data_IF_230357244556
#
_entry.id   IF_230357244556
#
_cell.length_a   1.000
_cell.length_b   1.000
_cell.length_c   1.000
_cell.angle_alpha   90.00
_cell.angle_beta   90.00
_cell.angle_gamma   90.00
#
_symmetry.space_group_name_H-M   'P 1'
#
loop_
_entity.id
_entity.type
_entity.pdbx_description
1 polymer ?
#
# COMPACT_ATOMS: atom_id res chain seq x y z
N UNK A 1 21.69 -12.04 -19.81
CA UNK A 1 20.87 -12.02 -18.94
C UNK A 1 20.75 -11.04 -17.95
N UNK A 2 19.79 -10.20 -18.33
CA UNK A 2 20.26 -8.93 -17.94
C UNK A 2 18.96 -8.83 -16.88
N UNK A 3 19.19 -9.37 -15.41
CA UNK A 3 18.34 -8.51 -13.90
C UNK A 3 18.83 -7.28 -13.38
N UNK A 4 19.12 -6.65 -14.66
CA UNK A 4 19.73 -5.42 -14.16
C UNK A 4 18.80 -4.00 -14.66
N UNK A 5 17.79 -3.99 -14.71
CA UNK A 5 16.32 -3.40 -15.12
C UNK A 5 15.43 -3.08 -14.22
N UNK A 6 15.21 -3.10 -13.14
CA UNK A 6 13.79 -3.12 -12.39
C UNK A 6 14.57 -2.55 -10.88
N UNK A 7 14.38 -1.30 -10.70
CA UNK A 7 14.34 -1.21 -8.80
C UNK A 7 14.06 -1.39 -8.19
N UNK A 8 14.25 -1.82 -6.98
CA UNK A 8 14.12 -2.37 -5.92
C UNK A 8 12.96 -1.67 -5.16
N UNK A 9 12.22 -1.95 -4.04
CA UNK A 9 10.87 -1.12 -3.74
C UNK A 9 11.44 0.02 -2.69
N UNK A 10 12.91 -1.15 -2.25
CA UNK A 10 13.68 0.05 -1.30
C UNK A 10 14.21 1.14 -2.03
N UNK A 11 14.57 0.93 -3.40
CA UNK A 11 14.75 2.02 -4.18
C UNK A 11 14.20 3.21 -4.45
N UNK A 12 12.51 2.60 -4.97
CA UNK A 12 11.47 3.10 -5.33
C UNK A 12 11.23 3.80 -4.33
N UNK A 13 11.33 3.52 -2.93
CA UNK A 13 10.84 4.51 -2.04
C UNK A 13 11.98 5.39 -1.58
N UNK A 14 12.68 5.13 -1.82
CA UNK A 14 13.99 6.85 -1.98
C UNK A 14 13.52 7.45 -2.95
N UNK A 15 13.59 7.03 -4.03
CA UNK A 15 12.48 8.53 -4.53
C UNK A 15 12.13 9.64 -4.26
N UNK A 16 12.31 10.97 -4.44
CA UNK A 16 11.85 12.38 -3.95
C UNK A 16 10.42 12.25 -4.22
N UNK A 17 9.55 11.80 -5.24
CA UNK A 17 8.33 11.47 -5.55
C UNK A 17 7.99 10.32 -4.70
N UNK A 18 8.19 9.20 -4.27
CA UNK A 18 7.81 8.59 -3.28
C UNK A 18 7.75 8.87 -1.86
N UNK A 19 8.64 9.71 -1.33
CA UNK A 19 8.46 10.15 -0.54
C UNK A 19 7.52 11.38 -0.29
N UNK A 20 7.37 12.32 -1.62
CA UNK A 20 6.42 13.69 -1.10
C UNK A 20 5.20 12.70 -1.66
N UNK A 21 5.35 12.07 -2.06
CA UNK A 21 3.68 10.90 -2.33
C UNK A 21 3.33 10.86 -1.13
N UNK A 22 4.03 9.72 -0.45
CA UNK A 22 3.77 9.21 1.09
C UNK A 22 3.55 9.86 1.89
N UNK A 23 4.03 11.39 2.03
CA UNK A 23 4.05 12.30 2.96
C UNK A 23 2.44 13.13 2.79
N UNK A 24 1.89 12.95 1.63
CA UNK A 24 0.56 13.76 1.59
C UNK A 24 -0.96 12.96 1.91
N UNK A 25 -0.46 11.16 1.68
CA UNK A 25 -1.15 10.36 2.39
C UNK A 25 -1.08 10.19 3.56
N UNK A 26 0.10 10.22 4.23
CA UNK A 26 0.03 10.16 5.88
C UNK A 26 -0.65 11.38 6.22
N UNK A 27 -0.83 12.87 5.73
CA UNK A 27 -1.07 14.31 5.87
C UNK A 27 -2.30 13.93 5.58
N UNK A 28 -3.00 13.43 4.70
CA UNK A 28 -4.26 13.26 4.45
C UNK A 28 -5.07 12.22 5.37
N UNK A 29 -4.36 10.81 5.81
CA UNK A 29 -4.77 9.92 6.80
C UNK A 29 -4.97 10.39 8.36
N UNK A 30 -3.62 11.52 8.30
CA UNK A 30 -3.86 11.82 10.31
C UNK A 30 -5.55 12.87 9.89
N UNK A 31 -6.03 13.21 9.25
CA UNK A 31 -7.05 14.17 8.78
C UNK A 31 -8.31 13.22 10.01
N UNK A 32 -8.53 11.80 9.43
CA UNK A 32 -9.34 10.93 9.53
C UNK A 32 -9.63 10.54 11.17
N UNK A 33 -10.96 10.25 11.34
CA UNK A 33 -11.12 9.49 12.69
C UNK A 33 -9.85 7.89 12.86
N UNK A 34 -9.50 7.95 14.28
CA UNK A 34 -9.17 6.69 14.29
C UNK A 34 -9.88 5.48 13.28
N UNK A 35 -10.82 5.02 13.26
CA UNK A 35 -11.84 4.25 13.12
C UNK A 35 -11.34 3.85 10.91
N UNK A 36 -11.62 5.32 10.58
CA UNK A 36 -11.13 5.55 9.28
C UNK A 36 -9.85 5.24 8.89
N UNK A 37 -8.81 5.78 9.87
CA UNK A 37 -7.25 5.26 9.60
C UNK A 37 -7.06 3.61 9.83
N UNK A 38 -7.75 3.25 10.39
CA UNK A 38 -7.58 1.76 10.65
C UNK A 38 -8.12 1.05 9.03
N UNK A 39 -9.32 1.53 8.71
CA UNK A 39 -9.74 0.99 7.97
C UNK A 39 -9.46 1.36 6.58
N UNK A 40 -8.27 2.10 6.32
CA UNK A 40 -7.85 2.40 5.38
C UNK A 40 -6.45 1.67 5.39
N UNK A 41 -5.73 1.18 6.50
CA UNK A 41 -4.46 0.74 6.43
C UNK A 41 -4.36 -0.59 6.29
N UNK A 42 -6.59 -1.10 6.77
CA UNK A 42 -6.61 -2.52 6.18
C UNK A 42 -6.77 -2.65 5.16
N UNK A 43 -7.30 -1.76 4.55
CA UNK A 43 -7.24 -2.02 2.74
C UNK A 43 -6.34 -1.86 1.81
N UNK A 44 -5.50 -1.62 2.17
CA UNK A 44 -3.96 -1.12 2.17
C UNK A 44 -3.22 -2.31 1.69
N UNK A 45 -3.44 -2.93 3.77
CA UNK A 45 -2.94 -4.73 3.70
C UNK A 45 -2.99 -5.49 2.68
N UNK A 46 -4.48 -5.45 2.30
CA UNK A 46 -5.03 -6.63 1.64
C UNK A 46 -4.84 -6.14 -0.04
N UNK A 47 -4.92 -5.53 -0.41
CA UNK A 47 -4.41 -5.00 -1.81
C UNK A 47 -3.37 -4.87 -2.23
N UNK A 48 -1.77 -4.74 -1.25
CA UNK A 48 -0.78 -4.56 -1.51
C UNK A 48 0.34 -5.35 -0.70
N UNK A 49 -0.59 -6.23 0.59
CA UNK A 49 0.61 -6.69 1.54
C UNK A 49 0.43 -8.15 1.14
N UNK A 50 0.56 -8.46 -0.31
CA UNK A 50 0.49 -10.26 -0.71
C UNK A 50 -0.84 -11.16 0.19
N UNK A 51 -2.06 -10.41 0.80
CA UNK A 51 -3.05 -11.36 1.51
C UNK A 51 -3.48 -11.87 -0.06
N UNK A 52 -3.63 -13.46 0.04
CA UNK A 52 -4.59 -14.37 -0.71
C UNK A 52 -5.91 -14.10 -0.79
N UNK A 53 -6.14 -13.49 -2.13
CA UNK A 53 -7.62 -12.70 -2.08
C UNK A 53 -8.87 -14.18 -1.14
N UNK A 54 -9.68 -13.21 -1.04
CA UNK A 54 -11.00 -13.55 -0.29
C UNK A 54 -11.20 -14.96 -1.31
N UNK A 55 -11.50 -16.43 -0.22
CA UNK A 55 -12.19 -17.38 -1.02
C UNK A 55 -13.71 -16.94 -1.26
N UNK A 56 -13.99 -16.49 -2.28
CA UNK A 56 -15.30 -16.46 -2.72
C UNK A 56 -16.06 -17.83 -2.75
N UNK A 57 -16.37 -18.35 -1.12
CA UNK A 57 -17.30 -18.94 -0.69
C UNK A 57 -18.56 -18.73 -1.83
N UNK A 58 -18.87 -19.46 -2.30
CA UNK A 58 -20.66 -19.25 -3.48
C UNK A 58 -21.26 -20.18 -2.58
N UNK A 59 -22.01 -19.95 -1.70
CA UNK A 59 -23.04 -20.76 -1.13
C UNK A 59 -24.22 -20.81 -2.32
N UNK A 60 -24.55 -22.16 -2.67
CA UNK A 60 -25.76 -22.13 -3.24
C UNK A 60 -26.67 -23.44 -2.54
#
# INVERSE_FOLDING_TARGET
MDEAGHPSEADVAATADARAGRALVEARVALCTPAEQAAFWEAVGRCFGGGKPPEIQGDA
#
